data_IF_928996484901
#
_entry.id   IF_928996484901
#
_cell.length_a   1.000
_cell.length_b   1.000
_cell.length_c   1.000
_cell.angle_alpha   90.00
_cell.angle_beta   90.00
_cell.angle_gamma   90.00
#
_symmetry.space_group_name_H-M   'P 1'
#
loop_
_entity.id
_entity.type
_entity.pdbx_description
1 polymer ?
#
# COMPACT_ATOMS: atom_id res chain seq x y z
N UNK A 1 22.70 -1.99 13.86
CA UNK A 1 22.15 -3.35 14.02
C UNK A 1 22.99 -4.04 12.79
N UNK A 2 23.48 -5.21 12.76
CA UNK A 2 23.81 -6.08 11.89
C UNK A 2 22.56 -6.31 10.80
N UNK A 3 22.50 -6.29 9.48
CA UNK A 3 21.46 -6.70 8.71
C UNK A 3 21.33 -8.16 8.72
N UNK A 4 20.35 -8.83 8.61
CA UNK A 4 20.37 -10.19 8.30
C UNK A 4 21.00 -10.73 7.12
N UNK A 5 22.41 -11.54 7.06
CA UNK A 5 23.19 -12.26 6.57
C UNK A 5 22.16 -12.52 5.28
N UNK A 6 20.73 -13.05 5.29
CA UNK A 6 20.04 -13.29 4.02
C UNK A 6 19.81 -12.11 3.08
N UNK A 7 19.82 -10.83 3.61
CA UNK A 7 19.45 -9.81 2.54
C UNK A 7 20.66 -8.98 2.95
N UNK A 8 21.72 -8.86 3.69
CA UNK A 8 22.92 -8.44 3.37
C UNK A 8 23.53 -7.73 2.43
N UNK A 9 23.62 -8.48 1.00
CA UNK A 9 24.13 -8.39 -0.07
C UNK A 9 23.27 -8.34 -1.75
N UNK A 10 21.76 -8.46 -1.25
CA UNK A 10 20.85 -8.59 -2.48
C UNK A 10 20.61 -7.21 -3.08
N UNK A 11 19.89 -7.10 -4.20
CA UNK A 11 19.41 -6.10 -4.78
C UNK A 11 17.70 -6.38 -4.25
N UNK A 12 17.93 -4.65 -3.14
CA UNK A 12 16.44 -4.58 -2.42
C UNK A 12 15.49 -3.86 -3.64
N UNK A 13 14.13 -3.96 -3.39
CA UNK A 13 13.22 -3.59 -4.21
C UNK A 13 13.39 -1.81 -3.17
N UNK A 14 13.20 -1.31 -3.94
CA UNK A 14 13.14 0.46 -3.84
C UNK A 14 11.02 0.55 -3.13
N UNK A 15 10.56 -0.24 -3.97
CA UNK A 15 9.04 0.15 -3.50
C UNK A 15 8.43 -1.30 -3.38
N UNK A 16 8.34 -1.51 -2.33
CA UNK A 16 7.13 -2.79 -2.51
C UNK A 16 5.59 -2.23 -2.32
N UNK A 17 4.45 -3.49 -2.75
CA UNK A 17 2.92 -3.41 -2.71
C UNK A 17 2.93 -4.20 -1.95
N UNK A 18 1.52 -4.17 -0.98
CA UNK A 18 1.48 -5.39 -0.43
C UNK A 18 0.14 -5.35 -0.63
N UNK A 19 -1.08 -6.95 -0.90
CA UNK A 19 -2.47 -6.99 -0.69
C UNK A 19 -2.38 -7.91 0.56
N UNK A 20 -2.89 -7.11 1.69
CA UNK A 20 -3.06 -7.91 3.14
C UNK A 20 -4.62 -8.60 2.90
N UNK A 21 -4.57 -9.83 2.12
CA UNK A 21 -5.36 -10.71 2.60
C UNK A 21 -5.72 -11.90 3.26
N UNK A 22 -6.53 -12.43 4.10
CA UNK A 22 -7.01 -13.38 4.80
C UNK A 22 -7.29 -13.08 6.29
N UNK A 23 -7.65 -11.87 6.50
CA UNK A 23 -7.63 -11.12 8.06
C UNK A 23 -9.23 -11.86 8.51
N UNK A 24 -10.12 -12.27 7.87
CA UNK A 24 -11.23 -12.74 8.43
C UNK A 24 -11.05 -14.50 8.24
N UNK A 25 -10.41 -14.82 7.04
CA UNK A 25 -9.76 -16.60 7.18
C UNK A 25 -9.12 -16.76 8.54
N UNK A 26 -8.00 -15.92 8.48
CA UNK A 26 -7.39 -15.87 10.32
C UNK A 26 -7.84 -16.26 11.23
N UNK A 27 -8.88 -15.04 11.38
CA UNK A 27 -10.14 -14.94 12.45
C UNK A 27 -10.84 -16.23 12.72
N UNK A 28 -11.24 -16.86 11.80
CA UNK A 28 -12.07 -17.90 11.73
C UNK A 28 -11.49 -19.11 11.96
N UNK A 29 -10.20 -19.25 11.38
CA UNK A 29 -9.16 -20.52 11.85
C UNK A 29 -9.05 -20.58 13.03
N UNK A 30 -9.70 -19.54 13.86
CA UNK A 30 -9.22 -19.28 15.67
C UNK A 30 -10.21 -19.44 16.51
N UNK A 31 -11.62 -20.07 15.72
CA UNK A 31 -12.57 -19.40 16.47
C UNK A 31 -12.83 -17.95 16.89
N UNK A 32 -12.60 -16.60 15.84
CA UNK A 32 -12.83 -15.54 16.99
C UNK A 32 -13.41 -15.09 15.78
N UNK A 33 -14.27 -13.52 16.16
CA UNK A 33 -15.62 -12.77 15.59
C UNK A 33 -13.49 -12.12 14.40
N UNK A 34 -14.12 -11.81 13.09
CA UNK A 34 -13.74 -10.91 11.90
C UNK A 34 -13.01 -9.71 12.26
N UNK A 35 -13.43 -9.25 13.23
CA UNK A 35 -13.15 -7.77 14.07
C UNK A 35 -11.84 -7.98 14.39
N UNK A 36 -11.29 -9.33 15.36
CA UNK A 36 -9.94 -9.77 15.49
C UNK A 36 -8.85 -9.55 14.76
N UNK A 37 -9.22 -10.34 13.23
CA UNK A 37 -8.62 -10.69 12.14
C UNK A 37 -7.98 -9.29 11.58
N UNK A 38 -9.46 -8.19 11.54
CA UNK A 38 -8.67 -6.86 11.23
C UNK A 38 -7.70 -6.08 12.06
N UNK A 39 -7.80 -6.23 13.86
CA UNK A 39 -7.07 -5.65 14.41
C UNK A 39 -5.60 -6.37 14.74
N UNK A 40 -5.45 -7.76 14.42
CA UNK A 40 -3.97 -8.23 13.96
C UNK A 40 -3.50 -7.96 12.47
N UNK A 41 -4.49 -7.55 11.73
CA UNK A 41 -3.96 -7.14 10.18
C UNK A 41 -3.51 -6.03 10.59
N UNK A 42 -3.75 -4.67 11.24
CA UNK A 42 -3.24 -4.01 11.82
C UNK A 42 -1.78 -3.79 12.29
N UNK A 43 -1.76 -4.90 13.43
CA UNK A 43 -0.52 -4.80 13.76
C UNK A 43 0.62 -5.16 12.89
N UNK A 44 0.22 -6.80 11.56
CA UNK A 44 1.38 -6.97 10.85
C UNK A 44 2.00 -5.69 10.07
N UNK A 45 0.75 -4.66 9.54
CA UNK A 45 0.80 -3.83 9.15
C UNK A 45 2.32 -2.57 9.40
N UNK A 46 1.90 -2.60 10.85
CA UNK A 46 2.95 -1.62 11.30
C UNK A 46 4.61 -2.53 11.59
N UNK A 47 4.40 -3.53 11.94
CA UNK A 47 5.54 -4.84 11.94
C UNK A 47 5.94 -4.12 10.33
N UNK A 48 5.45 -4.37 9.35
CA UNK A 48 5.77 -4.44 8.07
C UNK A 48 6.58 -3.01 8.13
N UNK A 49 5.97 -2.05 8.27
CA UNK A 49 6.95 -0.81 8.02
C UNK A 49 8.10 -0.58 8.99
N UNK A 50 7.84 -0.89 10.40
CA UNK A 50 9.46 -1.48 10.91
C UNK A 50 10.04 -2.03 10.08
N UNK A 51 10.25 -3.26 10.29
CA UNK A 51 11.03 -3.89 8.88
C UNK A 51 11.37 -3.44 7.73
N UNK A 52 10.50 -2.61 7.17
CA UNK A 52 10.80 -1.90 5.75
C UNK A 52 11.92 -1.57 5.88
N UNK A 53 11.44 -0.54 7.18
CA UNK A 53 12.28 1.02 7.46
C UNK A 53 13.92 0.11 7.75
N UNK A 54 13.77 -0.71 8.66
CA UNK A 54 15.21 -1.24 8.90
C UNK A 54 15.96 -1.99 7.90
N UNK A 55 15.34 -2.43 6.32
CA UNK A 55 15.73 -3.33 5.50
C UNK A 55 16.61 -1.99 4.45
N UNK A 56 15.79 -0.47 4.68
CA UNK A 56 16.25 0.51 3.28
C UNK A 56 15.06 0.12 2.61
N UNK A 57 14.45 0.01 2.78
CA UNK A 57 12.92 0.09 1.37
C UNK A 57 12.41 1.37 1.68
N UNK A 58 12.13 2.08 0.58
CA UNK A 58 12.53 3.28 0.50
C UNK A 58 10.74 3.43 0.13
N UNK A 59 9.16 2.59 -0.13
CA UNK A 59 8.46 2.90 -0.45
C UNK A 59 7.49 1.80 -0.16
N UNK A 60 6.61 2.01 0.78
CA UNK A 60 6.03 0.86 0.62
C UNK A 60 3.91 1.21 0.69
N UNK A 61 3.47 0.62 -0.28
CA UNK A 61 2.05 0.57 -0.86
C UNK A 61 1.29 -0.39 -0.27
N UNK A 62 0.15 0.32 0.21
CA UNK A 62 -0.55 -1.07 0.76
C UNK A 62 -2.14 -0.89 1.07
N UNK A 63 -2.61 -1.91 0.23
CA UNK A 63 -4.28 -2.04 0.05
C UNK A 63 -5.18 -2.40 1.19
N UNK A 64 -5.51 -1.16 2.04
CA UNK A 64 -5.95 -1.13 3.09
C UNK A 64 -7.63 -1.42 3.39
N UNK A 65 -8.23 -0.66 2.16
CA UNK A 65 -9.63 -1.00 1.51
C UNK A 65 -9.94 -0.61 0.06
N UNK A 66 -10.30 -1.62 -0.79
CA UNK A 66 -10.86 -1.44 -2.18
C UNK A 66 -12.14 -0.59 -2.08
N UNK A 67 -12.46 0.08 -3.59
CA UNK A 67 -13.96 0.19 -3.48
C UNK A 67 -14.70 -0.60 -3.74
N UNK A 68 -14.05 -2.14 -4.00
CA UNK A 68 -15.26 -3.27 -3.75
C UNK A 68 -15.56 -3.52 -2.47
N UNK A 69 -14.82 -2.99 -1.24
CA UNK A 69 -15.24 -3.42 -0.31
C UNK A 69 -16.60 -2.70 0.49
N UNK A 70 -17.01 -1.72 -0.09
CA UNK A 70 -17.89 -1.22 0.01
C UNK A 70 -19.41 -2.13 -0.11
N UNK A 71 -19.12 -3.41 -0.76
CA UNK A 71 -20.26 -4.22 -0.51
C UNK A 71 -20.50 -5.57 0.38
N UNK A 72 -19.49 -5.16 1.51
CA UNK A 72 -19.50 -5.75 2.58
C UNK A 72 -20.34 -5.34 3.35
N UNK A 73 -21.32 -6.02 4.52
CA UNK A 73 -21.75 -5.64 5.47
C UNK A 73 -21.26 -4.04 6.32
N UNK A 74 -22.75 -2.99 6.49
CA UNK A 74 -22.07 -1.82 7.34
C UNK A 74 -21.43 -2.21 8.72
N UNK A 75 -21.45 -3.27 9.40
CA UNK A 75 -21.27 -3.38 9.90
C UNK A 75 -19.72 -4.07 10.41
N UNK A 76 -19.34 -4.26 8.91
CA UNK A 76 -17.33 -4.85 9.01
C UNK A 76 -17.34 -3.70 8.20
N UNK A 77 -18.03 -2.49 7.62
CA UNK A 77 -17.47 -1.41 6.61
C UNK A 77 -17.18 -0.62 7.88
N UNK A 78 -17.97 -0.38 8.85
CA UNK A 78 -17.80 0.35 10.10
C UNK A 78 -16.83 -0.11 11.05
N UNK A 79 -16.33 -1.13 11.24
CA UNK A 79 -15.31 -2.17 12.39
C UNK A 79 -14.33 -1.58 11.56
N UNK A 80 -13.50 -1.57 9.70
CA UNK A 80 -12.63 -1.36 9.04
C UNK A 80 -12.68 0.36 9.50
N UNK A 81 -13.27 0.58 8.98
CA UNK A 81 -13.49 2.78 8.80
C UNK A 81 -12.71 2.92 11.15
N UNK A 82 -13.62 2.48 11.60
CA UNK A 82 -13.41 2.74 13.10
C UNK A 82 -11.93 2.05 13.46
N UNK A 83 -10.87 1.38 13.23
CA UNK A 83 -10.00 0.46 12.98
C UNK A 83 -8.89 1.76 12.39
N UNK A 84 -9.19 2.08 11.28
CA UNK A 84 -8.78 3.25 10.64
C UNK A 84 -8.18 4.59 11.12
N UNK A 85 -9.79 4.88 11.43
CA UNK A 85 -9.50 6.39 12.09
C UNK A 85 -8.35 6.04 13.81
N UNK A 86 -8.61 4.76 14.17
CA UNK A 86 -8.07 4.64 15.80
C UNK A 86 -6.81 4.80 15.61
N UNK A 87 -6.36 3.42 14.36
CA UNK A 87 -4.86 4.02 13.59
C UNK A 87 -3.92 5.21 13.40
N UNK A 88 -4.89 6.09 13.00
CA UNK A 88 -4.27 7.80 12.02
C UNK A 88 -4.53 8.29 13.75
N UNK A 89 -5.37 8.29 14.51
CA UNK A 89 -5.71 8.96 15.81
C UNK A 89 -4.85 9.15 16.86
N UNK A 90 -4.17 7.57 16.99
CA UNK A 90 -3.19 7.00 17.82
C UNK A 90 -1.82 6.56 17.41
N UNK A 91 -1.74 7.16 16.00
CA UNK A 91 -0.05 7.53 15.42
C UNK A 91 1.03 7.28 16.32
N UNK A 92 0.60 8.48 17.13
CA UNK A 92 2.19 8.50 18.51
C UNK A 92 2.19 7.79 19.44
N UNK A 93 1.51 6.54 19.49
CA UNK A 93 1.67 4.96 20.40
C UNK A 93 2.09 3.99 19.62
N UNK A 94 1.50 3.92 18.13
CA UNK A 94 1.91 2.77 17.10
C UNK A 94 2.58 2.71 16.56
N UNK A 95 3.48 3.72 16.07
CA UNK A 95 4.63 3.38 15.65
C UNK A 95 6.33 4.02 16.67
N UNK A 96 5.95 3.78 17.79
CA UNK A 96 7.11 4.26 18.33
C UNK A 96 8.01 5.17 18.45
N UNK A 97 9.38 4.72 17.97
CA UNK A 97 10.69 4.94 17.79
C UNK A 97 10.70 5.21 16.25
N UNK A 98 10.10 4.30 15.82
CA UNK A 98 9.96 4.42 14.22
C UNK A 98 9.66 5.78 13.90
N UNK A 99 8.56 6.10 14.53
CA UNK A 99 7.64 7.48 14.26
C UNK A 99 8.18 8.36 13.46
N UNK A 100 9.23 8.73 13.60
CA UNK A 100 10.20 10.13 12.87
C UNK A 100 10.41 9.71 11.82
N UNK A 101 10.68 9.07 11.13
CA UNK A 101 11.08 8.34 9.74
C UNK A 101 10.05 7.84 8.78
N UNK A 102 8.50 7.59 8.75
CA UNK A 102 7.39 7.16 8.00
C UNK A 102 6.96 8.48 7.56
N UNK A 103 6.95 8.93 5.99
CA UNK A 103 5.48 9.46 5.60
C UNK A 103 4.35 8.95 5.50
N UNK A 104 3.26 9.46 5.71
CA UNK A 104 1.66 8.75 5.19
C UNK A 104 1.44 9.50 3.96
N UNK A 105 0.93 8.95 3.38
CA UNK A 105 0.09 9.30 2.11
C UNK A 105 -1.36 8.54 1.77
N UNK A 106 -2.12 8.64 2.06
CA UNK A 106 -3.64 8.03 2.11
C UNK A 106 -4.15 8.39 0.47
N UNK A 107 -4.29 7.55 -0.16
CA UNK A 107 -4.51 7.59 -1.56
C UNK A 107 -6.22 6.50 -1.67
N UNK A 108 -6.96 7.42 -2.84
CA UNK A 108 -8.28 6.72 -3.40
C UNK A 108 -8.99 7.99 -3.18
N UNK A 109 -10.31 7.55 -3.00
CA UNK A 109 -11.71 8.74 -3.36
C UNK A 109 -11.57 9.29 -1.14
N UNK A 110 -11.93 9.95 -1.16
CA UNK A 110 -12.41 10.66 0.30
C UNK A 110 -13.81 10.65 0.21
N UNK A 111 -14.91 10.91 -0.91
CA UNK A 111 -16.02 11.67 -0.88
C UNK A 111 -17.05 10.60 -0.04
N UNK A 112 -16.67 8.93 0.03
CA UNK A 112 -17.95 8.75 1.34
C UNK A 112 -16.90 8.29 2.47
N UNK A 113 -16.39 9.60 2.98
CA UNK A 113 -14.91 9.44 4.54
C UNK A 113 -16.66 10.67 4.82
N UNK A 114 -16.45 10.62 6.73
CA UNK A 114 -16.80 11.61 7.51
C UNK A 114 -16.42 12.40 7.38
N UNK A 115 -16.48 13.67 7.65
CA UNK A 115 -15.73 15.32 7.71
C UNK A 115 -14.27 14.47 8.51
N UNK A 116 -14.95 13.84 9.89
CA UNK A 116 -13.77 13.52 10.90
C UNK A 116 -12.41 12.40 10.81
N UNK A 117 -13.30 11.56 9.80
CA UNK A 117 -12.06 10.71 8.72
C UNK A 117 -11.07 11.99 8.12
N UNK A 118 -11.60 12.47 7.30
CA UNK A 118 -10.79 13.64 6.74
C UNK A 118 -10.09 14.15 7.17
N UNK A 119 -10.39 14.98 8.31
CA UNK A 119 -9.95 15.81 9.11
C UNK A 119 -8.69 14.52 9.82
N UNK A 120 -8.56 13.37 10.14
CA UNK A 120 -7.22 12.78 10.54
C UNK A 120 -6.62 12.35 9.65
N UNK A 121 -7.08 12.51 8.47
CA UNK A 121 -6.14 11.79 6.91
C UNK A 121 -5.39 13.29 6.89
N UNK A 122 -6.02 14.57 6.66
CA UNK A 122 -4.87 15.30 6.44
C UNK A 122 -4.38 15.64 7.68
N UNK A 123 -4.72 15.66 9.12
CA UNK A 123 -3.57 15.57 10.19
C UNK A 123 -2.49 14.61 9.71
N UNK A 124 -2.76 13.27 9.66
CA UNK A 124 -1.72 12.74 9.69
C UNK A 124 -0.68 12.85 8.62
N UNK A 125 -1.23 13.40 6.99
CA UNK A 125 -0.67 13.97 6.44
C UNK A 125 0.83 14.95 6.30
N UNK A 126 -0.36 15.61 7.08
CA UNK A 126 0.50 16.89 7.33
C UNK A 126 1.58 16.60 8.52
N UNK A 127 1.68 16.21 9.55
CA UNK A 127 2.60 15.74 10.72
C UNK A 127 3.43 14.81 10.26
N UNK A 128 3.19 14.46 9.26
CA UNK A 128 4.17 13.40 8.94
C UNK A 128 5.13 13.71 7.25
N UNK A 129 4.42 15.21 7.09
CA UNK A 129 5.28 15.25 5.65
C UNK A 129 6.57 15.16 4.84
N UNK A 130 7.25 15.94 6.36
CA UNK A 130 8.36 16.42 6.13
C UNK A 130 9.51 14.79 6.82
N UNK A 131 8.81 13.90 6.88
CA UNK A 131 9.35 12.77 6.96
C UNK A 131 10.06 11.88 5.33
N UNK A 132 11.00 11.40 5.22
CA UNK A 132 11.34 11.22 3.87
C UNK A 132 12.13 9.60 4.00
N UNK A 133 12.68 8.89 5.34
CA UNK A 133 13.03 7.73 4.89
C UNK A 133 12.55 6.73 4.59
N UNK A 134 10.79 6.71 4.72
CA UNK A 134 10.37 5.25 4.66
C UNK A 134 8.38 6.48 4.04
N UNK A 135 8.20 5.88 3.00
CA UNK A 135 6.69 6.79 2.64
C UNK A 135 5.71 5.42 2.12
N UNK A 136 4.56 5.75 3.13
CA UNK A 136 3.90 4.77 3.01
C UNK A 136 2.57 5.30 2.46
N UNK A 137 2.02 4.58 1.32
CA UNK A 137 1.11 5.35 0.59
C UNK A 137 0.27 4.11 1.43
N UNK A 138 -0.90 4.19 1.67
CA UNK A 138 -2.32 3.83 2.49
C UNK A 138 -3.31 3.81 1.77
N UNK A 139 -3.76 2.91 0.80
CA UNK A 139 -4.96 2.84 -0.15
C UNK A 139 -6.20 2.38 0.53
N UNK A 140 -6.92 3.86 0.71
CA UNK A 140 -8.58 3.44 0.86
C UNK A 140 -9.64 4.31 0.22
N UNK A 141 -10.79 3.48 0.29
CA UNK A 141 -11.29 3.71 -0.91
C UNK A 141 -10.65 3.59 -2.61
N UNK A 142 -9.96 2.87 -2.75
CA UNK A 142 -9.09 3.10 -3.66
C UNK A 142 -9.69 1.65 -4.93
N UNK A 143 -9.62 2.00 -5.88
CA UNK A 143 -9.36 0.60 -6.93
C UNK A 143 -8.30 1.87 -8.46
N UNK A 144 -7.80 0.79 -8.97
CA UNK A 144 -7.18 0.88 -10.09
C UNK A 144 -7.82 1.32 -11.14
N UNK A 145 -9.12 1.17 -11.46
CA UNK A 145 -9.67 1.39 -12.56
C UNK A 145 -9.90 2.76 -12.71
N UNK A 146 -10.88 2.78 -11.15
CA UNK A 146 -10.98 4.58 -11.08
C UNK A 146 -10.30 5.45 -11.05
N UNK A 147 -8.67 4.98 -10.26
CA UNK A 147 -7.57 6.02 -10.45
C UNK A 147 -7.28 5.72 -12.49
N UNK A 148 -7.46 5.05 -12.96
CA UNK A 148 -6.93 5.62 -14.39
C UNK A 148 -7.72 6.46 -14.83
N UNK A 149 -9.36 6.18 -14.77
CA UNK A 149 -10.19 7.04 -14.88
C UNK A 149 -9.79 8.57 -14.39
N UNK A 150 -9.63 8.68 -13.33
CA UNK A 150 -9.27 10.21 -12.52
C UNK A 150 -8.07 10.85 -12.64
N UNK A 151 -7.31 9.96 -13.54
CA UNK A 151 -6.06 10.62 -14.52
C UNK A 151 -6.55 10.92 -15.49
N UNK A 152 -7.10 10.43 -16.62
CA UNK A 152 -7.86 10.79 -17.40
C UNK A 152 -8.80 12.18 -17.63
N UNK A 153 -9.53 12.19 -16.56
CA UNK A 153 -10.33 13.52 -16.69
C UNK A 153 -9.47 14.63 -16.25
N UNK A 154 -8.07 14.56 -15.56
CA UNK A 154 -7.27 15.73 -15.04
C UNK A 154 -6.61 15.93 -16.02
N UNK A 155 -6.19 14.82 -16.85
CA UNK A 155 -5.27 15.47 -18.10
C UNK A 155 -6.34 15.88 -19.36
N UNK A 156 -7.36 15.31 -19.67
CA UNK A 156 -8.62 15.87 -20.77
C UNK A 156 -9.00 16.98 -19.76
N UNK A 157 -9.35 17.56 -18.83
CA UNK A 157 -9.45 18.91 -18.60
C UNK A 157 -8.71 19.91 -19.03
N UNK A 158 -6.89 19.21 -18.22
CA UNK A 158 -5.79 20.62 -18.88
C UNK A 158 -5.62 20.59 -20.35
N UNK A 159 -5.80 19.48 -20.94
CA UNK A 159 -5.70 19.69 -22.83
C UNK A 159 -6.67 20.99 -22.99
N UNK A 160 -8.01 20.56 -22.17
CA UNK A 160 -9.46 21.76 -22.51
C UNK A 160 -9.00 23.35 -22.57
N UNK A 161 -8.61 22.97 -20.93
CA UNK A 161 -7.82 24.00 -20.49
C UNK A 161 -6.65 25.23 -21.39
N UNK A 162 -6.24 24.07 -22.35
CA UNK A 162 -4.48 25.07 -22.68
C UNK A 162 -3.72 24.74 -22.30
N UNK A 163 -3.71 24.11 -21.08
CA UNK A 163 -2.18 24.25 -20.23
C UNK A 163 -1.45 22.35 -20.76
N UNK A 164 -2.04 21.99 -21.83
CA UNK A 164 -1.18 20.71 -22.28
C UNK A 164 -1.78 20.21 -23.69
N UNK A 165 -0.76 20.12 -24.62
CA UNK A 165 -1.24 20.01 -25.86
C UNK A 165 -1.79 18.35 -26.17
N UNK A 166 -2.31 17.94 -26.66
CA UNK A 166 -2.76 16.75 -26.66
C UNK A 166 -1.99 15.68 -27.45
N UNK A 167 -1.14 16.35 -28.26
CA UNK A 167 0.52 15.49 -29.15
C UNK A 167 1.43 15.23 -27.71
N UNK A 168 1.18 15.92 -26.80
CA UNK A 168 2.41 15.80 -25.66
C UNK A 168 1.53 14.76 -24.13
N UNK A 169 1.11 13.93 -24.44
CA UNK A 169 -0.02 12.94 -23.70
C UNK A 169 0.96 11.73 -24.02
N UNK A 170 2.29 11.74 -22.88
CA UNK A 170 3.11 10.90 -22.60
C UNK A 170 2.70 9.65 -21.67
N UNK A 171 3.57 8.42 -21.20
CA UNK A 171 3.53 7.76 -19.99
C UNK A 171 3.63 8.52 -18.57
N UNK A 172 5.13 9.28 -19.41
CA UNK A 172 4.88 10.29 -18.06
C UNK A 172 4.12 11.09 -17.57
N UNK A 173 3.53 12.01 -18.40
CA UNK A 173 2.57 12.75 -17.88
C UNK A 173 1.15 11.47 -17.34
N UNK A 174 0.78 10.74 -17.90
CA UNK A 174 -0.17 9.90 -17.42
C UNK A 174 0.17 9.47 -16.00
N UNK A 175 1.15 9.11 -15.63
CA UNK A 175 1.57 8.86 -14.22
C UNK A 175 1.88 9.83 -13.53
N UNK A 176 2.34 10.97 -14.14
CA UNK A 176 2.27 12.36 -13.19
C UNK A 176 1.13 12.68 -12.40
N UNK A 177 -0.40 11.89 -13.10
CA UNK A 177 -1.56 12.35 -12.55
C UNK A 177 -1.94 11.05 -11.65
N UNK A 178 -1.40 10.06 -12.02
CA UNK A 178 -1.71 8.42 -10.84
C UNK A 178 -1.61 9.39 -9.08
N UNK A 179 -2.55 8.55 -8.51
CA UNK A 179 -2.20 9.03 -6.97
C UNK A 179 -0.58 8.53 -6.43
N UNK A 180 -0.05 7.72 -7.03
CA UNK A 180 1.17 7.61 -6.67
C UNK A 180 2.80 8.34 -7.33
N UNK A 181 2.28 9.28 -7.84
CA UNK A 181 2.90 10.22 -9.07
C UNK A 181 4.48 10.75 -8.02
N UNK A 182 4.61 10.54 -7.46
CA UNK A 182 5.73 11.26 -6.19
C UNK A 182 6.73 9.63 -6.19
N UNK A 183 5.75 8.76 -6.36
CA UNK A 183 6.84 7.20 -5.97
C UNK A 183 7.19 6.75 -7.61
N UNK A 184 8.49 5.89 -7.49
CA UNK A 184 8.64 4.93 -8.46
C UNK A 184 7.36 4.03 -8.39
N UNK A 185 7.28 3.18 -9.31
CA UNK A 185 6.36 1.94 -10.15
C UNK A 185 6.74 0.87 -9.14
N UNK A 186 6.27 -0.02 -8.14
CA UNK A 186 6.68 -1.58 -7.77
C UNK A 186 7.99 -2.16 -7.51
N UNK A 187 8.66 -2.13 -7.71
CA UNK A 187 9.53 -3.33 -7.59
C UNK A 187 9.40 -5.22 -7.29
N UNK A 188 8.25 -5.21 -6.39
CA UNK A 188 7.75 -5.84 -5.63
C UNK A 188 6.38 -6.01 -5.03
N UNK A 189 5.23 -6.69 -5.85
CA UNK A 189 4.09 -6.88 -5.38
C UNK A 189 4.15 -8.50 -4.44
N UNK A 190 3.43 -8.35 -2.79
CA UNK A 190 3.45 -9.12 -1.86
C UNK A 190 1.98 -9.54 -1.60
N UNK A 191 0.96 -10.42 -1.94
CA UNK A 191 -0.08 -10.95 -2.19
C UNK A 191 -0.17 -12.17 -0.91
N UNK A 192 -0.79 -12.13 0.54
CA UNK A 192 -1.16 -13.47 1.47
C UNK A 192 -1.96 -14.21 1.42
N UNK A 193 -2.35 -14.99 1.77
CA UNK A 193 -3.52 -15.82 1.76
C UNK A 193 -3.70 -16.96 0.43
N UNK A 194 -2.90 -17.18 -0.51
CA UNK A 194 -2.66 -18.38 -1.43
C UNK A 194 -3.82 -17.82 -2.66
N UNK A 195 -4.36 -16.56 -2.97
CA UNK A 195 -4.82 -15.82 -3.80
C UNK A 195 -3.76 -15.08 -4.93
N UNK A 196 -4.16 -15.26 -5.86
CA UNK A 196 -2.65 -15.25 -7.35
C UNK A 196 -3.64 -14.10 -8.04
N UNK A 197 -4.10 -13.10 -7.59
CA UNK A 197 -4.67 -11.96 -8.80
C UNK A 197 -4.38 -10.50 -7.84
N UNK A 198 -4.32 -9.68 -8.27
CA UNK A 198 -4.04 -8.14 -8.16
C UNK A 198 -5.40 -7.66 -7.73
N UNK A 199 -6.83 -8.13 -8.06
CA UNK A 199 -7.81 -7.49 -7.05
C UNK A 199 -7.82 -5.78 -7.36
N UNK A 200 -8.13 -5.24 -8.97
CA UNK A 200 -7.74 -4.12 -9.03
C UNK A 200 -7.21 -2.72 -8.71
N UNK A 201 -5.82 -3.51 -7.75
CA UNK A 201 -4.99 -2.77 -7.04
C UNK A 201 -3.70 -2.14 -8.19
N UNK A 202 -3.24 -0.75 -8.11
CA UNK A 202 -1.93 -0.48 -8.91
C UNK A 202 -1.89 -0.58 -10.62
N UNK A 203 -3.11 -0.83 -10.96
CA UNK A 203 -3.24 -1.50 -12.31
C UNK A 203 -2.34 -1.01 -13.59
N UNK A 204 -1.89 0.58 -13.41
CA UNK A 204 -0.80 1.04 -14.43
C UNK A 204 0.56 0.64 -13.72
N UNK A 205 1.07 0.86 -12.66
CA UNK A 205 1.94 0.81 -11.68
C UNK A 205 2.31 -0.55 -11.93
N UNK A 206 1.46 -1.61 -11.48
CA UNK A 206 2.34 -2.99 -11.85
C UNK A 206 2.22 -3.62 -12.94
N UNK A 207 2.79 -2.31 -14.07
CA UNK A 207 3.11 -3.47 -15.41
C UNK A 207 4.50 -4.34 -15.49
N UNK A 208 5.03 -3.76 -14.87
CA UNK A 208 6.92 -4.55 -14.43
C UNK A 208 7.25 -4.85 -12.93
N UNK A 209 6.06 -5.15 -12.53
CA UNK A 209 6.54 -5.60 -10.94
C UNK A 209 6.52 -6.92 -10.99
N UNK A 210 7.36 -7.26 -10.07
CA UNK A 210 7.62 -8.82 -9.90
C UNK A 210 6.12 -9.54 -8.59
N UNK A 211 5.88 -10.43 -8.92
CA UNK A 211 4.94 -10.90 -7.44
C UNK A 211 5.26 -11.94 -6.83
N UNK A 212 4.60 -12.36 -6.14
CA UNK A 212 5.25 -13.18 -4.67
C UNK A 212 4.00 -13.00 -3.83
N UNK A 213 3.64 -14.55 -3.96
CA UNK A 213 2.36 -15.03 -3.61
C UNK A 213 3.18 -15.78 -2.33
N UNK A 214 1.71 -16.00 -0.98
CA UNK A 214 2.37 -16.65 0.13
C UNK A 214 0.78 -17.59 0.89
N UNK A 215 0.72 -18.60 1.02
CA UNK A 215 -0.26 -18.89 1.81
C UNK A 215 -0.68 -18.60 3.25
N UNK A 216 0.31 -17.92 3.58
CA UNK A 216 0.37 -17.22 5.24
C UNK A 216 -0.91 -16.42 5.23
N UNK A 217 -1.77 -16.52 5.85
CA UNK A 217 -2.62 -15.35 6.22
C UNK A 217 -1.70 -13.46 6.56
N UNK A 218 -2.44 -12.70 5.92
CA UNK A 218 -2.23 -11.83 6.42
C UNK A 218 -1.40 -11.05 7.80
N UNK A 219 -2.30 -11.55 8.99
CA UNK A 219 -1.95 -11.45 10.28
C UNK A 219 -1.01 -12.32 11.01
N UNK A 220 -0.02 -13.43 10.12
CA UNK A 220 0.62 -14.19 10.44
C UNK A 220 2.07 -13.89 9.73
N UNK A 221 1.79 -12.99 8.73
CA UNK A 221 2.90 -12.53 7.92
C UNK A 221 3.86 -11.60 8.69
N UNK A 222 5.14 -11.97 9.03
CA UNK A 222 6.04 -11.18 9.91
C UNK A 222 7.70 -10.83 8.92
N UNK A 223 8.37 -10.82 9.84
CA UNK A 223 9.41 -10.36 9.12
C UNK A 223 10.37 -11.11 8.55
N UNK A 224 10.72 -13.05 9.28
CA UNK A 224 10.94 -14.06 8.01
C UNK A 224 10.32 -13.66 7.25
N UNK A 225 8.71 -13.81 6.77
CA UNK A 225 8.06 -14.02 5.34
C UNK A 225 8.64 -12.59 4.61
N UNK A 226 8.26 -11.59 4.79
CA UNK A 226 9.31 -10.28 4.47
C UNK A 226 10.81 -10.79 3.81
N UNK A 227 11.67 -11.34 4.69
CA UNK A 227 12.99 -11.16 4.07
C UNK A 227 12.99 -12.63 3.28
N UNK A 228 12.20 -13.82 3.47
CA UNK A 228 11.48 -15.06 2.58
C UNK A 228 11.38 -13.93 0.91
N UNK A 229 10.54 -13.51 0.85
CA UNK A 229 9.93 -12.75 -0.45
C UNK A 229 11.13 -11.76 -0.99
N UNK A 230 12.08 -11.06 -0.53
CA UNK A 230 13.12 -10.40 -0.89
C UNK A 230 14.45 -11.00 -1.01
N UNK A 231 14.63 -12.42 -0.75
CA UNK A 231 15.43 -13.14 -1.13
C UNK A 231 14.73 -13.20 -2.53
N UNK A 232 13.47 -14.21 -2.75
CA UNK A 232 13.36 -14.34 -3.71
C UNK A 232 13.23 -13.74 -4.65
N UNK A 233 12.85 -12.04 -4.65
CA UNK A 233 12.82 -11.16 -5.76
C UNK A 233 14.32 -10.85 -6.23
N UNK A 234 14.80 -10.86 -5.38
CA UNK A 234 16.89 -10.53 -5.84
C UNK A 234 17.28 -11.84 -6.45
N UNK A 235 16.97 -12.86 -6.66
CA UNK A 235 16.95 -14.58 -7.83
C UNK A 235 16.44 -14.10 -8.85
N UNK A 236 15.69 -13.29 -8.84
CA UNK A 236 15.05 -13.19 -10.32
C UNK A 236 15.99 -12.24 -11.23
N UNK A 237 15.79 -12.57 -12.43
CA UNK A 237 16.63 -11.77 -13.62
C UNK A 237 15.30 -11.09 -14.39
N UNK A 238 15.23 -9.63 -13.73
CA UNK A 238 14.43 -8.91 -14.50
C UNK A 238 14.79 -8.60 -15.62
N UNK A 239 14.00 -8.62 -16.46
CA UNK A 239 14.64 -8.72 -18.18
C UNK A 239 13.12 -7.29 -18.79
N UNK A 240 12.77 -6.03 -18.72
CA UNK A 240 12.20 -5.45 -18.97
C UNK A 240 11.71 -5.58 -20.43
N UNK A 241 11.84 -6.63 -21.04
CA UNK A 241 11.33 -6.79 -22.64
C UNK A 241 12.39 -6.69 -23.39
N UNK A 242 13.97 -6.29 -22.93
CA UNK A 242 15.38 -6.48 -23.38
C UNK A 242 15.77 -8.01 -23.39
N UNK A 243 16.33 -8.16 -24.46
CA UNK A 243 17.79 -9.15 -24.45
C UNK A 243 18.56 -9.39 -23.32
#
# INVERSE_FOLDING_TARGET
>A
MDKDPRIADIDMPLHIAVIPDGNRRWAKARGKLPQFGHKAGVEAYRKLLENAGEFGIKYVTFYAFSTENWKRTESEVKAIMDLFLNYIKNYDSLIGPARSKVRFVVIGNRDKFSKDVVKSIERIENLTKDNDDLIAYICVDYGGRSEIINATKRIAQDVRDGKLDIDDITDKVFADNLYTYEAPDPDLLIRTSGEERISNFLLWQLAYTEFYFTDKYWPDFGKEDLIEALVEYSGRQRRYGGK
#
